data_IF_808022029428
#
_entry.id   IF_808022029428
#
_cell.length_a   1.000
_cell.length_b   1.000
_cell.length_c   1.000
_cell.angle_alpha   90.00
_cell.angle_beta   90.00
_cell.angle_gamma   90.00
#
_symmetry.space_group_name_H-M   'P 1'
#
loop_
_entity.id
_entity.type
_entity.pdbx_description
1 polymer ?
#
# COMPACT_ATOMS: atom_id res chain seq x y z
N UNK A 1 39.76 -49.20 -21.34
CA UNK A 1 39.52 -49.67 -20.07
C UNK A 1 38.20 -49.73 -19.44
N UNK A 2 37.66 -51.16 -19.14
CA UNK A 2 36.11 -50.65 -19.16
C UNK A 2 35.27 -50.59 -17.52
N UNK A 3 35.01 -49.56 -17.51
CA UNK A 3 33.97 -48.73 -16.32
C UNK A 3 33.00 -49.67 -16.20
N UNK A 4 32.32 -50.32 -17.16
CA UNK A 4 30.96 -50.81 -16.93
C UNK A 4 31.00 -52.55 -15.95
N UNK A 5 32.14 -52.63 -15.70
CA UNK A 5 32.60 -53.76 -14.91
C UNK A 5 32.08 -54.36 -13.84
N UNK A 6 32.80 -53.30 -12.87
CA UNK A 6 32.25 -52.79 -11.22
C UNK A 6 31.84 -51.79 -10.82
N UNK A 7 30.62 -51.45 -11.00
CA UNK A 7 29.57 -50.64 -10.66
C UNK A 7 28.38 -50.73 -11.13
N UNK A 8 27.36 -51.63 -10.16
CA UNK A 8 25.88 -51.28 -9.95
C UNK A 8 25.43 -49.78 -10.27
N UNK A 9 24.65 -49.39 -10.97
CA UNK A 9 24.43 -47.76 -10.78
C UNK A 9 22.76 -48.49 -11.32
N UNK A 10 22.13 -47.53 -10.36
CA UNK A 10 20.32 -47.32 -10.29
C UNK A 10 20.51 -46.21 -10.76
N UNK A 11 19.56 -45.98 -11.41
CA UNK A 11 19.03 -43.95 -12.04
C UNK A 11 18.02 -44.51 -11.28
N UNK A 12 18.18 -43.55 -10.12
CA UNK A 12 16.94 -43.15 -9.19
C UNK A 12 16.38 -42.11 -9.52
N UNK A 13 14.98 -41.29 -9.80
CA UNK A 13 14.46 -40.06 -10.21
C UNK A 13 14.61 -39.48 -8.86
N UNK A 14 15.73 -39.00 -8.14
CA UNK A 14 15.69 -37.90 -7.11
C UNK A 14 15.12 -37.07 -7.44
N UNK A 15 14.69 -35.84 -6.30
CA UNK A 15 14.12 -34.23 -6.73
C UNK A 15 15.69 -33.60 -6.80
N UNK A 16 15.28 -32.73 -7.59
CA UNK A 16 16.43 -32.31 -7.84
C UNK A 16 16.76 -30.81 -6.57
N UNK A 17 16.00 -30.80 -6.48
CA UNK A 17 16.08 -29.72 -4.69
C UNK A 17 15.11 -30.33 -3.26
N UNK A 18 15.78 -29.96 -2.31
CA UNK A 18 14.96 -30.61 -1.20
C UNK A 18 15.08 -29.00 -0.23
N UNK A 19 13.84 -28.46 -0.18
CA UNK A 19 13.87 -27.30 0.55
C UNK A 19 13.09 -27.92 1.73
N UNK A 20 14.15 -27.57 3.25
CA UNK A 20 13.72 -27.12 5.07
C UNK A 20 13.42 -26.02 5.74
N UNK A 21 12.61 -26.43 6.63
CA UNK A 21 12.32 -24.89 6.86
C UNK A 21 11.80 -25.51 8.17
N UNK A 22 12.46 -24.68 9.53
CA UNK A 22 12.37 -25.39 10.69
C UNK A 22 12.77 -26.86 11.05
N UNK A 23 13.30 -27.35 10.19
CA UNK A 23 13.85 -28.76 10.19
C UNK A 23 12.72 -29.89 9.67
N UNK A 24 11.93 -29.43 9.30
CA UNK A 24 10.82 -30.01 8.28
C UNK A 24 10.76 -30.03 6.78
N UNK A 25 10.25 -31.07 5.99
CA UNK A 25 10.36 -30.86 4.86
C UNK A 25 9.22 -30.03 4.04
N UNK A 26 9.21 -29.20 3.24
CA UNK A 26 8.46 -28.30 2.56
C UNK A 26 8.22 -29.01 1.12
N UNK A 27 7.37 -28.77 0.42
CA UNK A 27 6.95 -28.96 -0.66
C UNK A 27 5.94 -27.97 -0.75
N UNK A 28 6.36 -26.92 -2.02
CA UNK A 28 5.41 -25.97 -2.76
C UNK A 28 4.59 -26.93 -4.19
N UNK A 29 3.81 -26.24 -3.68
CA UNK A 29 2.57 -26.81 -4.84
C UNK A 29 2.13 -25.22 -5.56
N UNK A 30 2.52 -25.53 -6.62
CA UNK A 30 1.50 -23.91 -6.96
C UNK A 30 0.53 -24.45 -8.40
N UNK A 31 -0.23 -23.13 -8.06
CA UNK A 31 -1.64 -23.28 -8.87
C UNK A 31 -1.75 -22.01 -9.54
N UNK A 32 -2.24 -21.86 -11.11
CA UNK A 32 -2.07 -20.65 -11.68
C UNK A 32 -3.56 -20.74 -11.98
N UNK A 33 -4.21 -19.56 -11.14
CA UNK A 33 -5.59 -19.82 -11.71
C UNK A 33 -5.46 -18.18 -13.00
N UNK A 34 -6.67 -18.47 -13.66
CA UNK A 34 -6.77 -17.33 -14.39
C UNK A 34 -8.38 -17.08 -14.40
N UNK A 35 -7.83 -16.30 -13.75
CA UNK A 35 -9.73 -15.18 -13.85
C UNK A 35 -9.12 -14.13 -12.26
N UNK A 36 -10.49 -13.10 -11.89
CA UNK A 36 -9.90 -12.53 -10.72
C UNK A 36 -9.21 -12.93 -9.86
N UNK A 37 -8.67 -12.59 -8.96
CA UNK A 37 -7.79 -12.43 -7.79
C UNK A 37 -8.62 -13.24 -6.65
N UNK A 38 -10.00 -12.22 -6.21
CA UNK A 38 -10.34 -12.88 -5.14
C UNK A 38 -11.03 -14.10 -5.53
N UNK A 39 -11.91 -14.51 -6.56
CA UNK A 39 -12.00 -15.46 -6.99
C UNK A 39 -11.20 -17.06 -6.74
N UNK A 40 -10.67 -16.88 -7.05
CA UNK A 40 -8.63 -17.89 -7.10
C UNK A 40 -8.54 -18.01 -5.82
N UNK A 41 -8.66 -17.47 -4.80
CA UNK A 41 -8.84 -17.25 -3.52
C UNK A 41 -9.74 -18.07 -2.87
N UNK A 42 -10.72 -17.28 -2.91
CA UNK A 42 -11.81 -18.52 -2.69
C UNK A 42 -12.04 -20.01 -3.08
N UNK A 43 -11.70 -20.13 -4.32
CA UNK A 43 -11.36 -21.80 -4.99
C UNK A 43 -10.34 -22.44 -3.90
N UNK A 44 -9.43 -21.71 -4.19
CA UNK A 44 -8.27 -22.74 -3.25
C UNK A 44 -8.37 -22.46 -2.33
N UNK A 45 -9.19 -21.95 -0.92
CA UNK A 45 -9.28 -21.76 -0.23
C UNK A 45 -10.42 -23.25 0.11
N UNK A 46 -11.29 -23.07 -0.79
CA UNK A 46 -12.46 -24.35 -0.55
C UNK A 46 -11.73 -26.17 -0.89
N UNK A 47 -10.86 -25.85 -1.95
CA UNK A 47 -10.03 -26.69 -2.12
C UNK A 47 -9.14 -27.63 -0.76
N UNK A 48 -8.48 -26.63 -0.21
CA UNK A 48 -8.06 -26.86 1.00
C UNK A 48 -8.74 -27.37 2.12
N UNK A 49 -9.88 -26.70 2.12
CA UNK A 49 -11.03 -26.84 3.48
C UNK A 49 -11.13 -28.72 3.22
N UNK A 50 -11.51 -28.61 1.96
CA UNK A 50 -11.99 -30.51 1.43
C UNK A 50 -10.85 -31.23 1.28
N UNK A 51 -9.67 -30.98 1.33
CA UNK A 51 -9.02 -32.34 1.51
C UNK A 51 -8.17 -32.40 2.33
N UNK A 52 -8.34 -33.53 2.64
CA UNK A 52 -7.66 -34.06 4.15
C UNK A 52 -6.04 -34.89 4.04
N UNK A 53 -5.52 -34.22 4.29
CA UNK A 53 -4.13 -34.28 3.98
C UNK A 53 -3.63 -35.60 4.76
N UNK A 54 -2.65 -36.52 4.21
CA UNK A 54 -2.51 -38.01 4.64
C UNK A 54 -1.43 -37.47 5.98
N UNK A 55 -1.73 -38.31 6.95
CA UNK A 55 -1.13 -38.72 7.96
C UNK A 55 0.60 -38.30 8.13
N UNK A 56 0.79 -37.54 8.83
CA UNK A 56 2.00 -36.54 8.83
C UNK A 56 2.41 -35.39 8.06
N UNK A 57 1.23 -35.15 7.11
CA UNK A 57 1.74 -34.09 6.57
C UNK A 57 0.77 -32.84 6.72
N UNK A 58 1.02 -31.36 6.81
CA UNK A 58 0.53 -30.08 6.98
C UNK A 58 0.05 -29.41 5.79
N UNK A 59 -0.64 -29.48 5.60
CA UNK A 59 -1.06 -27.97 4.31
C UNK A 59 -0.93 -27.14 5.14
N UNK A 60 -0.14 -25.89 4.37
CA UNK A 60 -0.17 -24.61 4.45
C UNK A 60 -0.44 -23.96 3.71
N UNK A 61 -1.05 -22.63 3.37
CA UNK A 61 -1.00 -22.40 2.30
C UNK A 61 -0.08 -20.75 2.66
N UNK A 62 0.95 -20.69 1.51
CA UNK A 62 1.84 -19.60 1.77
C UNK A 62 1.39 -18.12 1.26
N UNK A 63 1.24 -17.38 2.78
CA UNK A 63 0.21 -16.20 3.28
C UNK A 63 1.48 -15.19 3.00
N UNK A 64 1.75 -14.35 2.25
CA UNK A 64 2.29 -13.18 2.04
C UNK A 64 2.76 -12.53 3.32
N UNK A 65 4.19 -12.58 3.68
CA UNK A 65 4.63 -12.14 5.09
C UNK A 65 4.12 -11.00 5.83
N UNK A 66 3.81 -9.87 4.25
CA UNK A 66 2.83 -8.23 4.71
C UNK A 66 1.78 -8.40 4.79
N UNK A 67 0.71 -9.31 4.63
CA UNK A 67 -0.69 -9.16 5.00
C UNK A 67 -0.80 -10.12 5.70
N UNK A 68 0.02 -10.82 7.04
CA UNK A 68 -0.57 -11.37 7.83
C UNK A 68 -1.35 -10.86 9.36
N UNK A 69 -2.59 -11.64 9.67
CA UNK A 69 -3.20 -11.59 10.43
C UNK A 69 -2.32 -10.65 11.93
N UNK A 70 -1.14 -10.85 12.11
CA UNK A 70 -0.70 -10.42 13.35
C UNK A 70 -0.17 -8.78 12.92
N UNK A 71 0.49 -8.99 11.66
CA UNK A 71 1.14 -7.81 10.99
C UNK A 71 0.46 -7.02 11.03
N UNK A 72 -1.31 -7.16 10.92
CA UNK A 72 -2.36 -6.20 10.28
C UNK A 72 -2.82 -5.51 11.67
N UNK A 73 -2.80 -6.51 12.58
CA UNK A 73 -3.15 -5.56 14.01
C UNK A 73 -2.04 -4.68 14.12
N UNK A 74 -0.94 -5.15 14.16
CA UNK A 74 0.04 -3.79 14.41
C UNK A 74 -0.29 -2.90 13.75
N UNK A 75 -0.29 -2.86 12.31
CA UNK A 75 -0.89 -2.10 11.25
C UNK A 75 -1.31 -0.65 11.73
N UNK A 76 -2.81 -1.83 12.02
CA UNK A 76 -3.57 -0.83 13.48
C UNK A 76 -3.20 0.56 14.25
N UNK A 77 -2.48 0.01 14.80
CA UNK A 77 -1.71 0.52 16.10
C UNK A 77 -0.52 1.64 15.42
N UNK A 78 0.11 1.43 14.59
CA UNK A 78 0.94 1.70 13.70
C UNK A 78 0.56 2.76 13.25
N UNK A 79 -0.99 2.76 12.32
CA UNK A 79 -1.46 3.91 11.83
C UNK A 79 -2.23 4.95 12.84
N UNK A 80 -2.88 4.67 13.55
CA UNK A 80 -3.04 5.50 14.98
C UNK A 80 -1.70 6.07 15.80
N UNK A 81 -0.82 5.69 16.19
CA UNK A 81 0.18 6.46 16.56
C UNK A 81 0.51 7.68 15.44
N UNK A 82 0.87 7.00 14.17
CA UNK A 82 1.04 7.76 13.58
C UNK A 82 0.43 9.22 13.09
N UNK A 83 -1.16 9.10 13.01
CA UNK A 83 -1.77 10.04 13.30
C UNK A 83 -1.85 11.25 13.88
N UNK A 84 -1.59 10.52 15.65
CA UNK A 84 -1.50 11.40 17.11
C UNK A 84 -0.11 11.76 16.62
N UNK A 85 0.61 11.59 16.19
CA UNK A 85 1.89 11.99 16.13
C UNK A 85 2.02 12.93 15.33
N UNK A 86 1.60 12.66 14.07
CA UNK A 86 1.79 13.64 12.80
C UNK A 86 0.62 14.79 13.30
N UNK A 87 -0.29 15.02 14.36
CA UNK A 87 -1.29 15.91 15.02
C UNK A 87 -0.38 16.25 15.54
N UNK A 88 0.59 16.05 16.89
CA UNK A 88 1.11 16.69 17.50
C UNK A 88 2.30 17.05 17.03
N UNK A 89 2.85 16.99 16.06
CA UNK A 89 4.42 17.90 15.49
C UNK A 89 3.36 19.11 14.92
N UNK A 90 2.40 18.64 14.28
CA UNK A 90 1.98 19.81 13.00
C UNK A 90 0.95 21.19 13.98
N UNK A 91 0.63 20.65 15.03
CA UNK A 91 -0.13 21.08 16.21
C UNK A 91 1.09 22.21 16.94
N UNK A 92 2.51 21.86 17.30
CA UNK A 92 3.75 22.63 17.76
C UNK A 92 4.14 23.39 16.86
N UNK A 93 4.04 22.84 15.23
CA UNK A 93 4.63 23.83 14.08
C UNK A 93 3.42 25.13 14.63
N UNK A 94 2.52 25.01 14.46
CA UNK A 94 1.51 26.19 13.85
C UNK A 94 0.94 26.65 15.38
N UNK A 95 1.69 26.18 16.53
CA UNK A 95 0.84 26.65 17.65
C UNK A 95 -0.80 27.15 17.86
N UNK A 96 -1.42 26.07 17.28
CA UNK A 96 -2.81 25.66 17.14
C UNK A 96 -3.18 24.63 16.89
N UNK A 97 -4.34 23.76 17.38
CA UNK A 97 -4.39 22.56 17.75
C UNK A 97 -6.03 22.77 16.58
N UNK A 98 -6.37 23.44 15.78
CA UNK A 98 -7.48 23.75 14.56
C UNK A 98 -6.81 23.23 13.22
N UNK A 99 -5.59 24.02 13.12
CA UNK A 99 -5.03 23.66 11.94
C UNK A 99 -4.23 22.09 11.37
N UNK A 100 -4.04 21.63 12.61
CA UNK A 100 -3.71 20.02 12.62
C UNK A 100 -4.73 19.43 11.88
N UNK A 101 -5.73 19.81 12.44
CA UNK A 101 -7.03 18.70 12.08
C UNK A 101 -7.15 19.28 10.40
N UNK A 102 -6.97 20.35 10.26
CA UNK A 102 -7.12 20.95 8.23
C UNK A 102 -6.46 19.84 7.39
N UNK A 103 -5.13 19.39 8.03
CA UNK A 103 -3.95 18.93 7.23
C UNK A 103 -4.35 17.57 7.43
N UNK A 104 -5.09 16.71 8.46
CA UNK A 104 -4.98 15.66 8.71
C UNK A 104 -5.97 15.35 7.60
N UNK A 105 -6.78 16.24 7.43
CA UNK A 105 -8.37 15.79 6.52
C UNK A 105 -7.75 16.03 4.97
N UNK A 106 -6.62 16.29 4.58
CA UNK A 106 -6.38 15.83 3.21
C UNK A 106 -6.02 14.08 3.22
N UNK A 107 -5.35 13.55 4.03
CA UNK A 107 -5.14 11.83 4.02
C UNK A 107 -6.41 11.13 3.51
N UNK A 108 -7.56 11.49 4.45
CA UNK A 108 -8.61 10.58 3.47
C UNK A 108 -9.16 11.22 2.19
N UNK A 109 -8.79 12.12 2.23
CA UNK A 109 -8.83 12.48 0.41
C UNK A 109 -7.87 11.86 -0.61
N UNK A 110 -6.58 12.14 -0.11
CA UNK A 110 -5.83 10.90 -0.59
C UNK A 110 -6.81 9.67 -0.95
N UNK A 111 -6.48 8.90 -0.21
CA UNK A 111 -6.49 7.49 0.05
C UNK A 111 -8.04 7.21 -0.96
N UNK A 112 -8.82 8.72 -0.92
CA UNK A 112 -9.99 8.26 -2.18
C UNK A 112 -9.44 8.63 -3.47
N UNK A 113 -8.33 9.61 -3.71
CA UNK A 113 -7.86 9.05 -5.16
C UNK A 113 -7.01 8.25 -5.47
N UNK A 114 -6.28 7.16 -4.50
CA UNK A 114 -6.36 5.97 -4.41
C UNK A 114 -6.94 4.88 -4.74
N UNK A 115 -7.94 4.91 -4.36
CA UNK A 115 -9.20 4.35 -4.31
C UNK A 115 -9.91 4.09 -5.68
N UNK A 116 -9.89 5.62 -5.99
CA UNK A 116 -10.34 5.85 -7.50
C UNK A 116 -9.71 5.59 -8.88
N UNK A 117 -8.11 5.61 -8.69
CA UNK A 117 -7.27 5.38 -8.96
C UNK A 117 -7.12 4.03 -9.66
N UNK A 118 -7.35 2.80 -8.86
CA UNK A 118 -7.41 1.59 -8.46
C UNK A 118 -9.18 1.14 -8.98
N UNK A 119 -9.96 2.04 -8.95
CA UNK A 119 -11.22 1.84 -10.00
C UNK A 119 -11.57 2.16 -11.16
N UNK A 120 -10.13 3.09 -11.93
CA UNK A 120 -9.92 2.95 -13.18
C UNK A 120 -9.13 2.41 -14.00
N UNK A 121 -8.02 1.61 -12.95
CA UNK A 121 -6.86 1.19 -13.54
C UNK A 121 -7.30 -0.67 -13.90
N UNK A 122 -8.93 -1.10 -13.63
CA UNK A 122 -9.35 -2.01 -13.09
C UNK A 122 -8.76 -3.26 -12.50
N UNK A 123 -8.71 -4.67 -12.90
CA UNK A 123 -8.69 -5.95 -12.15
C UNK A 123 -6.71 -6.05 -11.20
N UNK A 124 -6.59 -4.42 -10.98
CA UNK A 124 -5.28 -4.86 -10.39
C UNK A 124 -5.49 -4.85 -8.82
N UNK A 125 -4.81 -6.13 -8.87
CA UNK A 125 -4.94 -6.22 -7.00
C UNK A 125 -3.95 -5.30 -6.13
N UNK A 126 -4.31 -4.48 -5.08
CA UNK A 126 -3.65 -4.25 -4.39
C UNK A 126 -2.70 -4.88 -3.68
N UNK A 127 -1.68 -5.13 -4.56
CA UNK A 127 -0.08 -5.56 -3.94
C UNK A 127 0.76 -4.56 -3.24
N UNK A 128 1.59 -5.28 -2.26
CA UNK A 128 2.90 -4.34 -1.90
C UNK A 128 3.04 -3.17 -2.21
N UNK A 129 3.41 -2.86 -3.75
CA UNK A 129 3.87 -1.72 -4.38
C UNK A 129 2.84 -0.69 -4.32
N UNK A 130 1.51 -1.11 -4.67
CA UNK A 130 0.37 -0.21 -4.86
C UNK A 130 0.69 0.69 -3.10
N UNK A 131 0.81 -0.05 -2.14
CA UNK A 131 0.56 0.36 -0.89
C UNK A 131 1.34 1.73 -0.51
N UNK A 132 2.91 1.03 -0.90
CA UNK A 132 4.00 1.97 -0.84
C UNK A 132 3.84 3.44 -1.45
N UNK A 133 3.23 3.32 -2.37
CA UNK A 133 2.82 4.42 -3.66
C UNK A 133 1.58 5.04 -2.82
N UNK A 134 0.46 4.45 -2.00
CA UNK A 134 -0.49 4.90 -1.44
C UNK A 134 0.04 5.82 -0.07
N UNK A 135 1.05 5.03 0.91
CA UNK A 135 1.87 5.69 1.94
C UNK A 135 2.35 6.84 1.24
N UNK A 136 3.32 7.12 0.10
CA UNK A 136 3.80 8.31 -0.42
C UNK A 136 2.98 9.39 -0.66
N UNK A 137 1.38 9.21 -1.25
CA UNK A 137 0.87 10.15 -1.87
C UNK A 137 0.41 10.45 -0.48
N UNK A 138 -0.01 9.84 0.76
CA UNK A 138 -0.59 10.60 1.97
C UNK A 138 0.39 11.28 2.26
N UNK A 139 1.83 11.49 2.23
CA UNK A 139 3.15 11.96 2.13
C UNK A 139 2.72 13.35 1.87
N UNK A 140 2.71 13.38 0.09
CA UNK A 140 2.55 14.27 -0.62
C UNK A 140 1.29 15.44 -0.50
N UNK A 141 0.37 14.85 -0.54
CA UNK A 141 -1.07 15.21 0.32
C UNK A 141 -0.89 16.22 1.76
N UNK A 142 0.10 15.56 2.01
CA UNK A 142 0.12 16.08 3.77
C UNK A 142 0.81 17.39 3.68
N UNK A 143 1.87 17.36 2.61
CA UNK A 143 3.12 18.46 2.51
C UNK A 143 2.35 19.50 2.03
N UNK A 144 1.45 19.33 0.81
CA UNK A 144 0.65 20.31 0.05
C UNK A 144 -0.38 21.16 1.16
N UNK A 145 -0.83 20.69 1.80
CA UNK A 145 -1.93 21.09 3.05
C UNK A 145 -0.89 21.73 3.85
N UNK A 146 0.06 21.29 4.42
CA UNK A 146 1.24 21.92 5.66
C UNK A 146 1.33 23.29 4.79
N UNK A 147 1.68 23.54 3.33
CA UNK A 147 2.11 24.65 2.85
C UNK A 147 0.90 25.56 2.35
N UNK A 148 -0.30 25.09 2.19
CA UNK A 148 -1.14 25.69 2.09
C UNK A 148 -1.65 26.66 2.68
N UNK A 149 -1.89 25.38 4.48
CA UNK A 149 -2.25 26.31 5.71
C UNK A 149 -1.10 27.40 6.07
N UNK A 150 0.13 27.71 5.70
CA UNK A 150 1.35 28.58 6.42
C UNK A 150 0.63 29.73 5.64
N UNK A 151 0.47 29.35 4.18
CA UNK A 151 0.24 30.81 2.90
C UNK A 151 -0.98 31.46 3.52
N UNK A 152 -2.29 30.53 3.86
CA UNK A 152 -3.14 30.80 4.52
C UNK A 152 -3.21 31.97 5.78
N UNK A 153 -2.77 31.72 6.85
CA UNK A 153 -2.29 32.23 7.82
C UNK A 153 -1.14 33.38 7.69
N UNK A 154 0.00 33.45 6.61
CA UNK A 154 0.34 34.86 6.20
C UNK A 154 -0.11 35.28 5.15
N UNK A 155 -1.35 35.12 4.67
CA UNK A 155 -2.01 36.19 3.69
C UNK A 155 -3.16 36.72 4.78
N UNK A 156 -3.40 35.85 5.97
CA UNK A 156 -4.69 36.61 6.84
C UNK A 156 -3.76 37.52 7.87
N UNK A 157 -2.91 37.45 7.99
CA UNK A 157 -2.24 38.33 8.82
C UNK A 157 -1.65 39.32 7.83
N UNK A 158 -1.33 39.57 6.51
CA UNK A 158 -1.25 40.53 5.63
C UNK A 158 -2.67 41.50 5.20
N UNK A 159 -3.09 40.73 5.03
CA UNK A 159 -4.79 41.28 4.67
C UNK A 159 -5.75 40.94 5.40
N UNK A 160 -5.93 41.39 6.47
CA UNK A 160 -7.47 41.07 8.03
C UNK A 160 -8.40 40.98 7.17
N UNK A 161 -9.12 42.08 6.27
CA UNK A 161 -10.23 42.26 5.74
C UNK A 161 -10.14 41.50 4.43
N UNK A 162 -9.57 40.99 3.54
CA UNK A 162 -9.67 40.79 2.38
C UNK A 162 -8.96 39.33 1.45
N UNK A 163 -9.30 38.59 2.15
CA UNK A 163 -8.40 36.68 2.28
C UNK A 163 -9.69 36.37 1.34
N UNK A 164 -10.72 36.44 0.40
CA UNK A 164 -11.31 36.09 -0.22
C UNK A 164 -10.36 36.76 -1.81
N UNK A 165 -10.35 37.98 -1.86
CA UNK A 165 -10.22 39.00 -2.97
C UNK A 165 -8.56 38.40 -3.60
N UNK A 166 -7.89 38.17 -2.86
CA UNK A 166 -6.63 37.75 -2.98
C UNK A 166 -6.35 36.74 -3.80
N UNK A 167 -7.64 35.96 -3.25
CA UNK A 167 -7.17 34.01 -3.67
C UNK A 167 -7.47 34.32 -5.34
N UNK A 168 -8.54 35.14 -5.75
CA UNK A 168 -8.84 35.15 -7.38
C UNK A 168 -7.59 36.34 -8.36
N UNK A 169 -6.46 36.99 -7.40
CA UNK A 169 -5.57 37.48 -8.49
C UNK A 169 -4.63 36.90 -9.06
N UNK A 170 -4.64 35.56 -9.16
CA UNK A 170 -3.60 35.21 -9.75
C UNK A 170 -4.39 34.29 -11.09
N UNK A 171 -5.56 34.36 -10.79
CA UNK A 171 -6.78 33.43 -12.07
C UNK A 171 -6.82 34.82 -13.07
N UNK A 172 -7.22 36.04 -12.38
CA UNK A 172 -6.97 37.07 -13.05
C UNK A 172 -6.20 37.70 -13.98
N UNK A 173 -5.02 37.57 -13.57
CA UNK A 173 -3.38 37.51 -14.45
C UNK A 173 -3.32 36.92 -15.80
N UNK A 174 -3.65 35.09 -15.66
CA UNK A 174 -3.88 34.33 -16.58
C UNK A 174 -4.87 34.55 -18.07
N UNK A 175 -6.17 35.24 -16.72
CA UNK A 175 -7.42 35.71 -18.14
C UNK A 175 -6.35 36.52 -19.18
N UNK A 176 -5.66 37.70 -18.49
CA UNK A 176 -5.65 38.85 -18.32
C UNK A 176 -4.38 38.49 -20.20
N UNK A 177 -3.51 37.59 -20.04
CA UNK A 177 -2.69 37.50 -21.17
C UNK A 177 -2.87 36.44 -21.82
N UNK A 178 -4.06 35.28 -21.87
CA UNK A 178 -5.04 34.69 -22.80
C UNK A 178 -4.91 35.71 -24.06
N UNK A 179 -6.29 37.18 -23.62
CA UNK A 179 -7.12 37.84 -24.42
C UNK A 179 -6.30 38.61 -24.85
N UNK A 180 -4.96 38.96 -24.30
CA UNK A 180 -4.15 40.45 -25.35
C UNK A 180 -3.12 39.21 -26.86
N UNK A 181 -3.16 37.96 -26.52
CA UNK A 181 -2.55 37.34 -27.30
C UNK A 181 -2.98 36.80 -28.72
N UNK A 182 -4.28 37.24 -29.46
CA UNK A 182 -5.24 36.96 -30.41
C UNK A 182 -5.66 38.03 -31.29
#
# INVERSE_FOLDING_TARGET
>A
MKLKSSANYVVETVPSRIVRENQQYNRYIQVDYRGPYEMGNTLLTEALDGFSAPPGYRLERDRSPFFSQETERAFGWVVLGTIVLVFLVTAAVFESWYLPGVVLLSVPTALVGVAGAFLLAGDLAFAEGAFIGAVLLVGLAANDSILLVDRYQRLREAHPHGAVGALLAPLATVALISVTDN
#
